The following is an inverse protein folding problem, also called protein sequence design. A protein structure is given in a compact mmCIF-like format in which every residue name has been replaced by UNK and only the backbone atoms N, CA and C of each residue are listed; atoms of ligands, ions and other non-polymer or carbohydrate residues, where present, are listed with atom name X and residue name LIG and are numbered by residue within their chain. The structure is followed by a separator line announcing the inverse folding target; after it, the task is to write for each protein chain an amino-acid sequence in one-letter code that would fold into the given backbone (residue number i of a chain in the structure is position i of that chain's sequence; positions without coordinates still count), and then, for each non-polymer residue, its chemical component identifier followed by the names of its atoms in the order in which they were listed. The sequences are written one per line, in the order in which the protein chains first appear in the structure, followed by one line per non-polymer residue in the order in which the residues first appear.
data_IF_554060021095
#
_entry.id   IF_554060021095
#
_cell.length_a   1.000
_cell.length_b   1.000
_cell.length_c   1.000
_cell.angle_alpha   90.00
_cell.angle_beta   90.00
_cell.angle_gamma   90.00
#
_symmetry.space_group_name_H-M   'P 1'
#
loop_
_entity.id
_entity.type
_entity.pdbx_description
1 polymer ?
#
# COMPACT_ATOMS: atom_id res chain seq x y z
N UNK A 1 -44.41 -7.45 -76.03
CA UNK A 1 -44.70 -8.48 -74.92
C UNK A 1 -44.75 -7.75 -73.42
N UNK A 2 -45.14 -7.62 -73.01
CA UNK A 2 -44.82 -6.54 -71.58
C UNK A 2 -44.90 -7.57 -70.35
N UNK A 3 -44.14 -7.96 -69.68
CA UNK A 3 -43.95 -8.88 -67.98
C UNK A 3 -43.64 -7.77 -67.15
N UNK A 4 -44.81 -7.44 -66.44
CA UNK A 4 -44.61 -6.82 -65.29
C UNK A 4 -44.52 -7.40 -64.12
N UNK A 5 -43.61 -7.13 -63.07
CA UNK A 5 -43.27 -8.08 -61.81
C UNK A 5 -44.44 -7.84 -60.67
N UNK A 6 -44.87 -8.59 -59.84
CA UNK A 6 -45.13 -8.48 -58.90
C UNK A 6 -44.87 -7.89 -57.24
N UNK A 7 -45.14 -6.94 -57.29
CA UNK A 7 -45.07 -6.66 -55.44
C UNK A 7 -45.44 -7.43 -54.45
N UNK A 8 -44.36 -8.00 -53.86
CA UNK A 8 -44.92 -9.03 -52.16
C UNK A 8 -44.21 -7.91 -51.28
N UNK A 9 -45.51 -7.59 -50.58
CA UNK A 9 -45.70 -6.94 -49.42
C UNK A 9 -45.45 -7.59 -48.03
N UNK A 10 -44.71 -7.17 -47.51
CA UNK A 10 -44.23 -7.77 -45.91
C UNK A 10 -44.44 -6.81 -44.99
N UNK A 11 -45.31 -7.24 -43.97
CA UNK A 11 -46.06 -5.94 -42.86
C UNK A 11 -44.54 -6.41 -41.98
N UNK A 12 -44.08 -5.55 -41.33
CA UNK A 12 -43.46 -5.51 -40.45
C UNK A 12 -43.60 -6.20 -38.76
N UNK A 13 -42.96 -7.30 -38.75
CA UNK A 13 -43.62 -8.01 -37.15
C UNK A 13 -43.51 -7.10 -35.99
N UNK A 14 -43.89 -6.60 -35.35
CA UNK A 14 -43.87 -5.99 -33.79
C UNK A 14 -43.27 -6.76 -32.55
N UNK A 15 -42.00 -6.82 -33.08
CA UNK A 15 -41.63 -7.25 -31.48
C UNK A 15 -42.06 -7.36 -30.06
N UNK A 16 -42.10 -8.37 -29.60
CA UNK A 16 -42.83 -8.41 -28.40
C UNK A 16 -41.61 -7.81 -26.98
N UNK A 17 -42.10 -7.82 -26.32
CA UNK A 17 -41.00 -7.86 -24.90
C UNK A 17 -40.20 -8.97 -24.29
N UNK A 18 -39.26 -8.92 -24.90
CA UNK A 18 -38.02 -10.15 -24.61
C UNK A 18 -38.19 -10.46 -23.15
N UNK A 19 -38.45 -11.41 -22.15
CA UNK A 19 -38.64 -11.66 -21.21
C UNK A 19 -37.30 -12.08 -20.56
N UNK A 20 -36.09 -11.37 -19.81
CA UNK A 20 -34.97 -11.07 -20.05
C UNK A 20 -35.36 -12.98 -18.41
N UNK A 21 -34.78 -13.96 -19.24
CA UNK A 21 -34.77 -15.16 -18.51
C UNK A 21 -34.10 -14.74 -17.25
N UNK A 22 -34.52 -15.65 -16.30
CA UNK A 22 -33.81 -16.11 -14.90
C UNK A 22 -32.58 -16.18 -14.89
N UNK A 23 -31.87 -16.54 -15.86
CA UNK A 23 -30.64 -17.01 -16.08
C UNK A 23 -29.49 -16.25 -15.21
N UNK A 24 -29.79 -14.16 -15.97
CA UNK A 24 -28.98 -13.35 -15.62
C UNK A 24 -29.16 -12.95 -14.27
N UNK A 25 -30.20 -13.16 -13.42
CA UNK A 25 -30.29 -13.27 -11.92
C UNK A 25 -29.60 -13.80 -11.00
N UNK A 26 -29.56 -14.98 -11.43
CA UNK A 26 -28.28 -16.26 -10.68
C UNK A 26 -27.19 -16.35 -11.11
N UNK A 27 -26.69 -15.42 -12.11
CA UNK A 27 -24.74 -14.74 -12.18
C UNK A 27 -24.46 -13.71 -11.41
N UNK A 28 -25.66 -13.30 -10.60
CA UNK A 28 -25.31 -11.88 -9.55
C UNK A 28 -25.41 -12.35 -8.15
N UNK A 29 -25.88 -13.84 -8.14
CA UNK A 29 -25.85 -14.49 -6.78
C UNK A 29 -24.46 -15.35 -6.48
N UNK A 30 -23.47 -15.43 -7.49
CA UNK A 30 -22.09 -16.17 -7.58
C UNK A 30 -21.12 -15.48 -7.34
N UNK A 31 -21.69 -14.07 -6.84
CA UNK A 31 -20.07 -12.97 -6.28
C UNK A 31 -20.53 -12.99 -4.85
N UNK A 32 -20.90 -14.16 -4.06
CA UNK A 32 -20.75 -13.82 -2.83
C UNK A 32 -19.28 -12.71 -2.07
N UNK A 33 -20.04 -11.96 -1.29
CA UNK A 33 -18.33 -11.23 -0.75
C UNK A 33 -18.35 -12.02 0.42
N UNK A 34 -16.61 -12.95 0.11
CA UNK A 34 -16.28 -13.04 1.07
C UNK A 34 -15.76 -12.28 2.17
N UNK A 35 -16.75 -12.13 2.97
CA UNK A 35 -16.61 -11.95 4.57
C UNK A 35 -17.47 -11.48 5.46
N UNK A 36 -18.72 -12.36 5.36
CA UNK A 36 -19.83 -11.94 6.91
C UNK A 36 -18.88 -13.00 7.68
N UNK A 37 -17.63 -12.58 7.89
CA UNK A 37 -16.73 -13.11 9.26
C UNK A 37 -17.80 -12.95 10.40
N UNK A 38 -17.62 -13.82 11.47
CA UNK A 38 -18.28 -13.45 12.70
C UNK A 38 -17.11 -12.19 13.08
N UNK A 39 -17.99 -11.25 14.37
CA UNK A 39 -17.41 -10.40 15.04
C UNK A 39 -16.09 -10.88 15.62
N UNK A 40 -14.83 -10.50 15.36
CA UNK A 40 -13.90 -10.99 16.02
C UNK A 40 -14.06 -10.35 17.39
N UNK A 41 -14.55 -11.35 18.42
CA UNK A 41 -15.34 -10.90 20.01
C UNK A 41 -13.70 -10.29 20.52
N UNK A 42 -12.65 -10.25 20.68
CA UNK A 42 -11.44 -9.72 21.09
C UNK A 42 -10.16 -8.72 20.78
N UNK A 43 -10.92 -8.24 19.73
CA UNK A 43 -9.64 -6.72 19.29
C UNK A 43 -10.22 -5.97 19.19
N UNK A 44 -10.09 -5.03 20.23
CA UNK A 44 -10.67 -3.85 20.68
C UNK A 44 -9.90 -3.07 20.07
N UNK A 45 -9.44 -2.04 19.35
CA UNK A 45 -8.86 -1.00 19.41
C UNK A 45 -9.25 -0.08 20.56
N UNK A 46 -7.91 0.25 21.23
CA UNK A 46 -7.43 1.72 22.06
C UNK A 46 -8.17 2.81 21.42
N UNK A 47 -9.13 4.01 21.95
CA UNK A 47 -9.56 4.61 21.01
C UNK A 47 -8.25 5.70 21.65
N UNK A 48 -7.52 6.00 21.95
CA UNK A 48 -6.11 6.52 22.40
C UNK A 48 -4.92 6.42 21.03
N UNK A 49 -5.61 5.52 20.46
CA UNK A 49 -4.50 4.72 19.50
C UNK A 49 -4.31 5.74 18.29
N UNK A 50 -3.38 6.87 17.76
CA UNK A 50 -2.70 7.79 16.84
C UNK A 50 -3.64 8.18 15.89
N UNK A 51 -4.34 7.01 14.82
CA UNK A 51 -4.96 6.74 13.90
C UNK A 51 -6.34 7.45 14.53
N UNK A 52 -6.23 8.76 14.83
CA UNK A 52 -7.84 9.06 15.48
C UNK A 52 -9.11 8.56 14.62
N UNK A 53 -10.37 8.95 15.28
CA UNK A 53 -11.79 8.52 15.16
C UNK A 53 -12.00 8.30 14.41
N UNK A 54 -12.27 6.98 13.52
CA UNK A 54 -12.60 6.54 12.18
C UNK A 54 -14.14 7.00 11.65
N UNK A 55 -14.81 8.15 11.33
CA UNK A 55 -16.37 8.00 11.63
C UNK A 55 -16.11 7.53 9.92
N UNK A 56 -17.32 6.72 10.27
CA UNK A 56 -17.42 5.66 8.47
C UNK A 56 -18.14 6.64 7.54
N UNK A 57 -19.14 7.47 7.89
CA UNK A 57 -20.06 8.56 7.53
C UNK A 57 -19.66 9.61 6.20
N UNK A 58 -17.77 9.54 6.34
CA UNK A 58 -17.16 10.43 4.96
C UNK A 58 -17.58 10.23 3.48
N UNK A 59 -18.82 10.50 2.77
CA UNK A 59 -18.52 10.34 1.72
C UNK A 59 -17.30 10.80 0.14
N UNK A 60 -17.76 10.09 -0.74
CA UNK A 60 -16.38 10.68 -1.60
C UNK A 60 -16.37 11.69 -2.13
N UNK A 61 -17.01 12.55 -1.89
CA UNK A 61 -17.83 13.51 -2.58
C UNK A 61 -17.31 14.91 -1.43
N UNK A 62 -17.68 14.48 0.08
CA UNK A 62 -17.07 15.25 1.18
C UNK A 62 -15.31 15.42 0.87
N UNK A 63 -14.78 13.81 0.70
CA UNK A 63 -13.30 13.70 0.70
C UNK A 63 -12.81 14.60 -0.63
N UNK A 64 -13.35 14.68 -1.53
CA UNK A 64 -12.46 15.77 -2.73
C UNK A 64 -12.81 17.34 -2.48
N UNK A 65 -13.69 17.42 -1.49
CA UNK A 65 -14.14 18.97 -1.08
C UNK A 65 -13.12 19.55 0.00
N UNK A 66 -12.57 18.79 0.86
CA UNK A 66 -12.31 18.88 2.50
C UNK A 66 -10.82 18.21 2.31
N UNK A 67 -10.39 17.93 1.60
CA UNK A 67 -8.77 17.50 1.42
C UNK A 67 -7.86 17.84 2.49
N UNK A 68 -7.69 19.16 2.45
CA UNK A 68 -6.94 19.60 3.41
C UNK A 68 -7.19 19.67 5.05
N UNK A 69 -8.42 19.90 5.38
CA UNK A 69 -8.97 19.51 6.41
C UNK A 69 -9.38 18.09 7.39
N UNK A 70 -10.11 17.63 6.03
CA UNK A 70 -10.60 16.12 6.76
C UNK A 70 -9.53 14.55 6.99
N UNK A 71 -8.29 15.12 6.29
CA UNK A 71 -7.73 14.30 5.75
C UNK A 71 -6.59 13.86 7.12
N UNK A 72 -6.15 15.32 7.98
CA UNK A 72 -5.09 15.21 8.61
C UNK A 72 -5.71 14.54 10.22
N UNK A 73 -6.61 13.90 10.31
CA UNK A 73 -7.17 12.70 11.01
C UNK A 73 -6.83 11.67 10.58
N UNK A 74 -6.52 11.05 9.74
CA UNK A 74 -6.94 9.78 9.07
C UNK A 74 -5.60 9.03 8.60
N UNK A 75 -4.80 9.99 8.86
CA UNK A 75 -3.11 8.76 8.25
C UNK A 75 -2.74 8.29 9.48
N UNK A 76 -2.01 6.95 9.30
CA UNK A 76 -1.73 5.42 10.26
C UNK A 76 -0.28 5.87 10.06
N UNK A 77 0.20 6.30 9.20
CA UNK A 77 1.75 5.95 8.67
C UNK A 77 2.69 6.26 10.34
N UNK A 78 3.58 6.04 10.61
CA UNK A 78 4.41 6.43 11.89
C UNK A 78 4.84 7.84 11.97
N UNK A 79 5.26 7.69 10.77
CA UNK A 79 6.00 9.26 10.59
C UNK A 79 5.18 10.28 9.25
N UNK A 80 3.61 9.77 9.03
CA UNK A 80 2.79 10.57 7.75
C UNK A 80 3.51 9.56 6.40
N UNK A 81 4.25 8.97 6.39
CA UNK A 81 4.46 8.01 5.16
C UNK A 81 3.78 8.25 4.08
N UNK A 82 2.22 7.43 4.79
CA UNK A 82 1.30 7.22 4.26
C UNK A 82 0.71 8.78 3.31
N UNK A 83 0.31 10.04 4.53
CA UNK A 83 0.26 11.13 3.91
C UNK A 83 1.31 11.58 2.73
N UNK A 84 2.55 11.80 2.91
CA UNK A 84 3.53 11.96 1.84
C UNK A 84 3.09 11.00 0.67
N UNK A 85 3.23 9.88 0.25
CA UNK A 85 3.27 9.13 -0.45
C UNK A 85 1.33 9.53 -1.02
N UNK A 86 0.41 9.62 -0.71
CA UNK A 86 -0.49 9.80 -1.03
C UNK A 86 -0.89 11.24 -1.90
N UNK A 87 0.13 11.95 -1.62
CA UNK A 87 0.50 13.58 -1.84
C UNK A 87 0.82 13.95 -3.13
N UNK A 88 2.52 12.93 -3.26
CA UNK A 88 3.10 12.94 -3.69
C UNK A 88 2.62 12.17 -5.06
N UNK A 89 1.66 11.14 -5.40
CA UNK A 89 1.18 9.99 -5.76
C UNK A 89 0.25 11.19 -6.60
N UNK A 90 -0.75 11.68 -5.97
CA UNK A 90 -1.66 12.12 -6.65
C UNK A 90 -1.25 13.49 -7.59
N UNK A 91 0.28 13.98 -7.48
CA UNK A 91 0.67 14.83 -8.10
C UNK A 91 1.50 14.46 -9.15
N UNK A 92 2.26 12.62 -9.14
CA UNK A 92 2.94 12.29 -9.91
C UNK A 92 1.68 11.35 -11.21
N UNK A 93 1.13 11.03 -10.89
CA UNK A 93 0.39 9.99 -11.45
C UNK A 93 -1.58 10.68 -11.96
N UNK A 94 -2.01 10.47 -12.64
CA UNK A 94 -3.05 9.95 -13.17
C UNK A 94 -4.06 8.80 -12.76
N UNK A 95 -3.56 8.48 -12.19
CA UNK A 95 -3.97 7.18 -11.39
C UNK A 95 -5.26 7.33 -10.42
N UNK A 96 -6.17 7.34 -10.69
CA UNK A 96 -7.55 7.39 -9.45
C UNK A 96 -7.15 6.23 -8.83
N UNK A 97 -7.02 5.15 -8.74
CA UNK A 97 -7.16 4.20 -8.37
C UNK A 97 -5.31 3.90 -7.88
N UNK A 98 -4.29 3.51 -6.91
CA UNK A 98 -3.37 2.54 -7.19
C UNK A 98 -3.67 1.60 -6.72
N UNK A 99 -2.27 0.87 -6.70
CA UNK A 99 -1.93 -0.81 -6.22
C UNK A 99 -0.93 -0.11 -5.17
N UNK A 100 -0.59 -1.12 -4.05
CA UNK A 100 0.09 -0.89 -3.30
C UNK A 100 0.39 -2.47 -3.03
N UNK A 101 1.96 -2.76 -2.73
CA UNK A 101 1.98 -4.03 -1.74
C UNK A 101 2.97 -2.99 -0.15
N UNK A 102 2.31 -3.92 0.77
CA UNK A 102 2.95 -3.29 2.27
C UNK A 102 3.52 -4.84 2.72
N UNK A 103 4.94 -4.71 3.04
CA UNK A 103 5.90 -5.77 3.47
C UNK A 103 6.28 -5.25 4.79
N UNK A 104 5.77 -6.54 6.01
CA UNK A 104 6.19 -6.43 6.99
C UNK A 104 4.59 -5.63 7.35
N UNK A 105 3.89 -5.44 6.94
CA UNK A 105 2.85 -4.90 7.58
C UNK A 105 2.44 -4.51 8.39
N UNK A 106 2.65 -5.04 9.72
CA UNK A 106 2.53 -5.39 10.99
C UNK A 106 1.25 -5.30 11.45
N UNK A 107 0.44 -4.44 12.07
CA UNK A 107 -0.77 -3.60 12.02
C UNK A 107 -1.88 -3.09 11.48
N UNK A 108 -2.90 -3.73 10.95
CA UNK A 108 -3.69 -3.69 10.43
C UNK A 108 -4.13 -2.23 9.89
N UNK A 109 -3.86 -0.84 11.18
CA UNK A 109 -4.39 0.14 11.27
C UNK A 109 -3.23 1.12 11.74
N UNK A 110 -2.63 1.01 12.38
CA UNK A 110 -1.53 1.45 13.55
C UNK A 110 -0.56 1.31 12.42
N UNK A 111 0.42 2.46 12.85
CA UNK A 111 1.82 2.85 11.87
C UNK A 111 1.77 2.19 10.07
N UNK A 112 0.60 1.77 9.82
CA UNK A 112 0.54 1.45 8.25
C UNK A 112 0.41 2.27 7.47
N UNK A 113 1.67 1.90 6.51
CA UNK A 113 1.65 3.31 5.33
C UNK A 113 0.75 2.96 4.04
N UNK A 114 0.39 2.20 4.11
CA UNK A 114 -1.16 1.60 3.39
C UNK A 114 -2.77 1.69 4.06
N UNK A 115 -2.80 1.69 5.35
CA UNK A 115 -4.47 1.65 5.73
C UNK A 115 -4.95 2.76 4.88
N UNK A 116 -4.75 4.14 4.98
CA UNK A 116 -5.18 5.34 4.45
C UNK A 116 -5.37 5.74 3.35
N UNK A 117 -3.99 4.81 2.24
CA UNK A 117 -4.45 5.20 1.04
C UNK A 117 -5.77 4.01 0.13
N UNK A 118 -5.74 2.62 1.08
CA UNK A 118 -6.91 1.75 1.12
C UNK A 118 -8.41 2.26 1.14
N UNK A 119 -8.36 2.94 2.54
CA UNK A 119 -9.60 3.49 2.73
C UNK A 119 -10.11 4.70 2.27
N UNK A 120 -9.40 6.03 2.53
CA UNK A 120 -9.28 6.97 1.57
C UNK A 120 -9.15 7.07 0.08
N UNK A 121 -8.40 6.74 -0.06
CA UNK A 121 -8.56 6.76 -1.73
C UNK A 121 -8.69 5.39 -2.57
N UNK A 122 -9.32 4.19 -1.73
CA UNK A 122 -9.75 3.29 -2.66
C UNK A 122 -8.81 2.36 -3.55
N UNK A 123 -7.96 2.18 -2.97
CA UNK A 123 -7.05 1.62 -3.29
C UNK A 123 -7.09 0.33 -3.01
N UNK A 124 -6.00 -0.73 -3.56
CA UNK A 124 -6.07 -1.92 -3.33
C UNK A 124 -4.92 -2.71 -3.61
N UNK A 125 -4.60 -3.89 -2.54
CA UNK A 125 -3.23 -4.23 -2.62
C UNK A 125 -2.62 -5.62 -2.25
N UNK A 126 -1.65 -5.81 -2.01
CA UNK A 126 -1.09 -7.06 -1.12
C UNK A 126 -0.58 -6.55 0.49
N UNK A 127 -0.61 -7.01 1.40
CA UNK A 127 -0.57 -7.19 2.86
C UNK A 127 0.08 -8.22 2.74
N UNK A 128 1.85 -8.22 3.21
CA UNK A 128 2.35 -9.44 3.90
C UNK A 128 3.04 -8.96 5.33
N UNK A 129 2.75 -10.26 5.97
CA UNK A 129 2.56 -9.85 7.29
C UNK A 129 3.10 -11.63 7.67
N UNK A 130 4.20 -11.97 8.83
CA UNK A 130 4.48 -13.00 8.99
C UNK A 130 4.10 -13.44 10.47
N UNK A 131 3.74 -12.20 11.25
CA UNK A 131 3.29 -12.12 12.83
C UNK A 131 1.86 -12.50 13.10
N UNK A 132 1.57 -13.87 13.21
CA UNK A 132 0.24 -14.23 13.48
C UNK A 132 -0.43 -13.45 14.63
N UNK A 133 0.17 -12.78 15.15
CA UNK A 133 -0.92 -11.63 16.19
C UNK A 133 -1.34 -10.60 15.95
N UNK A 134 -1.24 -10.17 14.16
CA UNK A 134 -1.85 -9.11 13.80
C UNK A 134 -2.43 -9.82 12.93
N UNK A 135 -2.43 -10.57 12.19
CA UNK A 135 -3.52 -11.47 10.99
C UNK A 135 -5.35 -10.96 11.32
N UNK A 136 -5.43 -11.19 12.65
CA UNK A 136 -7.25 -10.67 13.25
C UNK A 136 -7.55 -9.23 12.41
N UNK A 137 -6.58 -8.49 13.11
CA UNK A 137 -7.22 -7.37 12.73
C UNK A 137 -7.17 -6.96 11.17
N UNK A 138 -6.10 -7.42 9.92
CA UNK A 138 -6.53 -7.45 8.79
C UNK A 138 -7.90 -8.25 8.32
N UNK A 139 -8.03 -9.02 8.79
CA UNK A 139 -9.39 -9.83 8.19
C UNK A 139 -10.63 -8.92 8.64
N UNK A 140 -10.31 -7.88 10.14
CA UNK A 140 -11.51 -6.98 10.55
C UNK A 140 -11.30 -5.64 9.46
N UNK A 141 -10.20 -5.28 9.52
CA UNK A 141 -10.22 -3.75 8.79
C UNK A 141 -9.63 -3.49 7.81
N UNK A 142 -8.89 -4.61 7.14
CA UNK A 142 -8.34 -4.45 5.45
C UNK A 142 -9.59 -5.27 4.29
N UNK A 143 -8.86 -4.75 3.44
CA UNK A 143 -9.04 -5.13 2.25
C UNK A 143 -8.45 -5.52 1.19
N UNK A 144 -7.18 -5.28 1.66
CA UNK A 144 -5.47 -6.30 1.35
C UNK A 144 -5.95 -7.38 1.29
N UNK A 145 -5.30 -7.80 0.15
CA UNK A 145 -5.04 -9.53 0.37
C UNK A 145 -4.05 -9.74 1.62
N UNK A 146 -4.03 -10.30 2.40
CA UNK A 146 -3.35 -10.95 3.33
C UNK A 146 -2.33 -12.23 3.28
N UNK A 147 -1.06 -12.07 2.93
CA UNK A 147 -0.04 -13.06 2.75
C UNK A 147 0.74 -13.46 3.98
N UNK A 148 0.15 -14.11 4.24
CA UNK A 148 0.60 -15.03 5.80
C UNK A 148 2.53 -15.39 6.17
N UNK A 149 3.01 -14.89 5.65
CA UNK A 149 4.63 -15.19 5.18
C UNK A 149 5.67 -13.99 5.28
N UNK A 150 6.73 -14.43 5.04
CA UNK A 150 7.51 -13.13 5.13
C UNK A 150 8.51 -13.13 3.83
N UNK A 151 9.09 -12.50 2.71
CA UNK A 151 9.52 -11.94 1.79
C UNK A 151 11.02 -12.17 1.97
N UNK A 152 11.58 -13.26 1.05
CA UNK A 152 13.47 -12.85 0.78
C UNK A 152 13.62 -13.19 -1.04
N UNK A 153 14.90 -13.23 -1.27
CA UNK A 153 15.30 -13.60 -2.36
C UNK A 153 14.42 -14.78 -3.51
N UNK A 154 14.57 -16.37 -2.45
CA UNK A 154 14.98 -17.32 -2.39
C UNK A 154 13.45 -17.92 -1.59
N UNK A 155 12.80 -19.09 -2.14
CA UNK A 155 11.65 -19.64 -1.19
C UNK A 155 12.73 -20.39 -0.47
N UNK A 156 12.55 -20.11 1.19
CA UNK A 156 13.10 -21.08 2.10
C UNK A 156 12.57 -20.58 3.38
N UNK A 157 12.99 -21.89 4.38
CA UNK A 157 12.23 -21.92 5.44
C UNK A 157 13.52 -20.75 6.43
N UNK A 158 12.93 -20.02 7.68
CA UNK A 158 13.32 -19.38 8.32
C UNK A 158 12.78 -19.20 9.67
N UNK A 159 13.55 -18.99 10.74
CA UNK A 159 13.35 -18.80 12.05
C UNK A 159 12.79 -17.02 11.96
N UNK A 160 11.84 -16.78 12.06
CA UNK A 160 11.35 -15.41 12.57
C UNK A 160 11.30 -15.17 14.05
N UNK A 161 11.81 -14.29 14.53
CA UNK A 161 11.63 -13.85 15.67
C UNK A 161 10.90 -12.56 15.78
N UNK A 162 9.85 -12.96 16.93
CA UNK A 162 8.69 -12.56 17.26
C UNK A 162 8.61 -11.08 18.57
N UNK A 163 8.65 -10.37 17.55
CA UNK A 163 10.00 -9.31 18.64
C UNK A 163 8.63 -8.09 18.23
N UNK A 164 7.20 -7.90 18.58
CA UNK A 164 6.00 -7.03 18.36
C UNK A 164 6.43 -6.51 17.34
N UNK A 165 6.75 -4.71 16.99
CA UNK A 165 6.53 -4.75 15.62
C UNK A 165 7.97 -4.45 14.70
N UNK A 166 8.82 -5.18 15.38
CA UNK A 166 10.27 -5.37 14.84
C UNK A 166 10.49 -6.82 14.79
N UNK A 167 9.84 -7.43 14.58
CA UNK A 167 9.81 -8.79 13.83
C UNK A 167 10.65 -8.68 12.74
N UNK A 168 11.64 -9.71 12.69
CA UNK A 168 13.16 -10.50 11.76
C UNK A 168 13.13 -11.70 11.58
N UNK A 169 13.80 -11.76 10.35
CA UNK A 169 14.47 -12.94 9.85
C UNK A 169 15.44 -12.80 11.07
N UNK A 170 15.87 -14.41 11.84
CA UNK A 170 17.26 -14.38 12.50
C UNK A 170 17.99 -15.67 12.21
N UNK A 171 18.87 -15.50 12.40
CA UNK A 171 20.20 -16.52 11.79
C UNK A 171 21.16 -16.95 12.71
N UNK A 172 20.20 -17.07 14.24
CA UNK A 172 21.11 -18.02 15.32
C UNK A 172 19.91 -17.87 16.34
N UNK A 173 19.67 -19.05 16.29
CA UNK A 173 18.80 -19.64 17.43
C UNK A 173 18.67 -19.68 18.50
N UNK A 174 18.32 -18.42 19.15
CA UNK A 174 18.05 -17.85 20.53
C UNK A 174 17.06 -16.95 20.73
N UNK A 175 16.06 -16.42 19.41
CA UNK A 175 15.37 -15.73 20.24
C UNK A 175 14.25 -16.78 21.17
N UNK A 176 14.13 -15.26 22.15
CA UNK A 176 13.13 -15.92 23.23
C UNK A 176 11.77 -16.28 22.58
N UNK A 177 11.22 -15.45 21.61
CA UNK A 177 9.69 -15.66 20.52
C UNK A 177 10.47 -16.16 19.34
N UNK A 178 10.01 -17.34 18.57
CA UNK A 178 10.39 -17.45 17.11
C UNK A 178 9.45 -18.33 16.82
N UNK A 179 9.14 -17.90 15.54
CA UNK A 179 8.04 -18.76 14.56
C UNK A 179 9.16 -19.55 13.62
N UNK A 180 8.84 -20.78 12.66
CA UNK A 180 9.35 -21.54 11.68
C UNK A 180 8.26 -21.11 10.92
N UNK A 181 9.20 -20.51 9.62
CA UNK A 181 7.74 -20.12 8.26
C UNK A 181 8.65 -20.34 7.30
N UNK A 182 8.07 -20.49 6.30
CA UNK A 182 8.65 -20.61 4.72
C UNK A 182 8.44 -19.35 4.24
N UNK A 183 9.26 -18.53 4.20
CA UNK A 183 9.41 -17.41 3.01
C UNK A 183 9.22 -17.78 1.36
N UNK A 184 8.84 -17.08 1.03
CA UNK A 184 8.47 -16.45 -0.34
C UNK A 184 9.16 -15.17 -1.13
N UNK A 185 10.00 -15.80 -2.43
CA UNK A 185 10.20 -14.21 -3.30
C UNK A 185 9.05 -13.71 -3.34
N UNK A 186 9.22 -12.44 -3.57
CA UNK A 186 7.63 -11.16 -3.82
C UNK A 186 7.51 -11.73 -4.98
N UNK A 187 7.92 -12.27 -6.32
CA UNK A 187 7.81 -12.49 -7.42
C UNK A 187 6.65 -13.57 -7.52
N UNK A 188 6.59 -14.38 -6.33
CA UNK A 188 5.71 -15.48 -6.10
C UNK A 188 4.53 -14.89 -6.06
N UNK A 189 4.58 -14.13 -4.69
CA UNK A 189 3.30 -13.49 -4.34
C UNK A 189 2.81 -13.02 -5.17
N UNK A 190 3.32 -11.99 -6.05
CA UNK A 190 2.67 -11.12 -7.04
C UNK A 190 2.13 -11.84 -8.08
N UNK A 191 2.51 -13.09 -8.48
CA UNK A 191 1.96 -14.10 -9.51
C UNK A 191 0.67 -14.25 -9.31
N UNK A 192 0.73 -14.79 -7.78
CA UNK A 192 -0.75 -15.74 -7.37
C UNK A 192 -1.78 -14.98 -7.10
N UNK A 193 -1.22 -13.46 -6.92
CA UNK A 193 -2.02 -11.83 -6.71
C UNK A 193 -2.68 -11.13 -7.98
N UNK A 194 -1.82 -11.62 -8.79
CA UNK A 194 -1.88 -10.98 -10.62
C UNK A 194 -1.46 -9.84 -10.48
N UNK A 195 -0.47 -9.49 -9.85
CA UNK A 195 -0.15 -8.13 -9.77
C UNK A 195 1.35 -8.11 -10.49
N UNK A 196 1.22 -6.97 -11.00
CA UNK A 196 2.29 -6.69 -12.05
C UNK A 196 2.70 -5.34 -12.13
N UNK A 197 1.71 -4.17 -12.08
CA UNK A 197 1.67 -3.01 -11.58
C UNK A 197 1.70 -2.55 -10.47
N UNK A 198 2.66 -2.33 -9.73
CA UNK A 198 2.40 -1.37 -8.19
C UNK A 198 2.26 -0.05 -7.90
N UNK A 199 1.60 0.58 -7.65
CA UNK A 199 1.96 2.11 -7.91
C UNK A 199 2.91 2.65 -6.75
N UNK A 200 2.60 1.66 -5.56
CA UNK A 200 3.53 2.24 -4.12
C UNK A 200 3.81 0.48 -3.46
N UNK A 201 5.15 0.49 -3.32
CA UNK A 201 5.70 -0.55 -2.49
C UNK A 201 6.24 -0.01 -0.66
N UNK A 202 5.70 -0.06 0.19
CA UNK A 202 6.28 0.06 1.11
C UNK A 202 6.97 -1.63 1.59
N UNK A 203 8.10 -1.26 2.23
CA UNK A 203 9.35 -1.76 2.51
C UNK A 203 10.04 -1.69 3.83
N UNK A 204 9.61 -2.61 4.86
CA UNK A 204 10.12 -2.00 6.24
C UNK A 204 10.64 -3.21 6.50
N UNK A 205 11.47 -4.62 6.40
CA UNK A 205 11.27 -5.64 7.04
C UNK A 205 12.69 -5.94 8.01
N UNK A 206 13.30 -4.86 8.72
CA UNK A 206 13.94 -4.93 9.64
C UNK A 206 15.24 -5.62 9.42
N UNK A 207 16.10 -4.93 7.93
CA UNK A 207 17.29 -5.37 7.93
C UNK A 207 17.20 -6.33 6.56
N UNK A 208 16.30 -7.29 6.34
CA UNK A 208 15.97 -7.88 4.97
C UNK A 208 15.51 -7.04 3.58
N UNK A 209 15.58 -6.02 3.83
CA UNK A 209 15.32 -5.28 2.38
C UNK A 209 16.07 -5.64 1.49
N UNK A 210 17.55 -5.65 1.08
CA UNK A 210 18.02 -5.70 -0.21
C UNK A 210 17.53 -7.35 -0.41
N UNK A 211 17.40 -8.29 0.04
CA UNK A 211 17.06 -9.79 0.00
C UNK A 211 15.40 -9.86 -0.26
N UNK A 212 14.77 -9.34 0.05
CA UNK A 212 13.26 -8.82 -0.54
C UNK A 212 13.26 -7.94 -2.06
N UNK A 213 14.14 -7.38 -2.33
CA UNK A 213 13.85 -6.97 -3.32
C UNK A 213 14.97 -7.69 -4.57
N UNK A 214 15.66 -8.43 -4.09
CA UNK A 214 16.20 -9.45 -4.49
C UNK A 214 14.94 -10.55 -5.26
N UNK A 215 13.91 -10.79 -4.72
CA UNK A 215 12.91 -11.77 -4.89
C UNK A 215 11.94 -11.22 -5.97
N UNK A 216 12.05 -9.68 -5.94
CA UNK A 216 11.20 -9.59 -7.36
C UNK A 216 11.84 -9.47 -9.14
N UNK A 217 10.44 -10.32 -9.52
CA UNK A 217 11.01 -10.43 -11.19
C UNK A 217 10.91 -9.22 -12.00
N UNK A 218 11.76 -8.31 -12.03
CA UNK A 218 11.90 -6.73 -12.42
C UNK A 218 11.78 -6.49 -14.32
N UNK A 219 11.60 -7.95 -14.38
CA UNK A 219 10.82 -8.01 -15.84
C UNK A 219 9.47 -8.08 -16.04
N UNK A 220 9.25 -8.26 -15.14
CA UNK A 220 7.22 -8.48 -15.38
C UNK A 220 7.06 -7.60 -14.56
N UNK A 221 7.22 -6.67 -13.39
CA UNK A 221 6.55 -6.08 -12.27
C UNK A 221 7.25 -4.86 -12.22
N UNK A 222 6.59 -3.73 -12.67
CA UNK A 222 6.47 -2.30 -12.42
C UNK A 222 6.19 -1.71 -11.00
N UNK A 223 7.24 -0.76 -10.89
CA UNK A 223 7.02 -0.37 -9.54
C UNK A 223 6.94 0.97 -9.88
N UNK A 224 6.47 1.92 -9.13
CA UNK A 224 6.05 3.74 -9.62
C UNK A 224 6.84 4.81 -8.45
N UNK A 225 6.59 3.64 -7.10
CA UNK A 225 6.95 4.78 -5.51
C UNK A 225 7.42 3.54 -4.39
N UNK A 226 8.47 3.91 -4.60
CA UNK A 226 8.96 2.90 -2.86
C UNK A 226 9.55 3.88 -1.95
N UNK A 227 8.96 3.25 -0.67
CA UNK A 227 9.62 4.01 0.71
C UNK A 227 10.42 2.56 1.12
N UNK A 228 11.58 2.71 1.44
CA UNK A 228 12.08 2.40 2.02
C UNK A 228 12.99 2.37 3.50
N UNK A 229 12.92 1.83 4.57
CA UNK A 229 13.09 2.21 5.99
C UNK A 229 14.55 1.94 5.85
N UNK A 230 16.07 2.86 6.47
CA UNK A 230 16.90 2.20 6.36
C UNK A 230 18.06 2.29 5.49
N UNK A 231 17.77 2.81 4.32
CA UNK A 231 18.32 1.99 2.84
C UNK A 231 19.64 2.11 2.71
N UNK A 232 20.33 1.32 2.55
CA UNK A 232 21.75 0.92 2.60
C UNK A 232 22.33 1.72 1.32
N UNK A 233 23.65 1.78 1.16
CA UNK A 233 24.67 2.43 0.16
C UNK A 233 24.04 0.94 -0.98
N UNK A 234 24.46 -0.07 -0.76
CA UNK A 234 24.21 -1.60 -1.83
C UNK A 234 22.96 -1.32 -2.32
N UNK A 235 21.67 -1.55 -1.40
CA UNK A 235 20.54 -1.23 -1.69
C UNK A 235 19.91 -0.25 -2.42
N UNK A 236 20.75 1.01 -2.48
CA UNK A 236 20.18 2.52 -3.03
C UNK A 236 20.98 2.16 -4.54
N UNK A 237 22.16 1.62 -4.65
CA UNK A 237 23.07 0.69 -5.77
C UNK A 237 21.97 0.23 -6.71
N UNK A 238 21.27 -0.38 -5.89
CA UNK A 238 20.63 -1.85 -6.40
C UNK A 238 19.46 -1.14 -7.15
N UNK A 239 18.91 -0.37 -6.69
CA UNK A 239 17.43 0.31 -7.19
C UNK A 239 17.86 1.48 -8.15
N UNK A 240 18.81 2.10 -8.18
CA UNK A 240 19.51 3.15 -9.11
C UNK A 240 19.96 1.83 -10.34
N UNK A 241 20.82 1.15 -10.19
CA UNK A 241 20.84 0.26 -11.40
C UNK A 241 19.79 -0.37 -12.33
N UNK A 242 18.58 -0.18 -11.53
CA UNK A 242 17.22 -0.65 -11.92
C UNK A 242 15.96 0.53 -12.17
N UNK A 243 16.94 1.39 -12.39
CA UNK A 243 15.84 2.75 -13.10
C UNK A 243 15.23 3.72 -11.79
N UNK A 244 15.38 3.58 -10.36
CA UNK A 244 14.85 4.12 -9.57
C UNK A 244 15.85 5.67 -9.19
N UNK A 245 15.03 6.46 -8.77
CA UNK A 245 15.97 7.56 -8.13
C UNK A 245 15.63 7.71 -6.46
N UNK A 246 16.98 8.03 -5.78
CA UNK A 246 15.97 8.28 -4.73
C UNK A 246 15.82 9.93 -4.65
N UNK A 247 14.77 10.49 -4.41
CA UNK A 247 14.64 11.71 -4.03
C UNK A 247 14.47 12.94 -3.03
N UNK A 248 14.01 12.21 -1.62
CA UNK A 248 13.73 12.80 -0.46
C UNK A 248 13.52 11.70 0.76
N UNK A 249 13.86 11.44 2.19
CA UNK A 249 13.32 10.82 2.84
C UNK A 249 11.93 11.21 3.67
N UNK A 250 11.16 10.51 4.38
CA UNK A 250 10.06 10.59 5.42
C UNK A 250 11.11 9.98 6.87
N UNK A 251 11.28 10.82 7.60
CA UNK A 251 11.98 10.34 9.04
C UNK A 251 13.00 9.15 8.35
N UNK A 252 13.25 7.65 8.57
CA UNK A 252 14.37 7.02 8.45
C UNK A 252 13.94 6.40 7.21
N UNK A 253 12.54 6.71 6.70
CA UNK A 253 12.27 5.86 4.85
C UNK A 253 12.80 6.61 3.45
N UNK A 254 13.55 6.00 3.19
CA UNK A 254 13.94 6.81 2.02
C UNK A 254 13.17 6.45 0.75
N UNK A 255 12.40 7.86 0.10
CA UNK A 255 11.54 7.66 -0.91
C UNK A 255 12.55 7.23 -2.31
N UNK A 256 12.19 6.13 -3.17
CA UNK A 256 12.68 5.91 -4.59
C UNK A 256 11.27 5.81 -5.47
N UNK A 257 11.57 6.95 -6.19
CA UNK A 257 10.67 7.06 -7.82
C UNK A 257 11.21 6.62 -9.13
N UNK A 258 10.60 5.58 -9.54
CA UNK A 258 10.85 5.24 -11.25
C UNK A 258 11.54 6.57 -11.84
N UNK A 259 12.77 6.17 -12.95
CA UNK A 259 13.25 7.35 -13.14
C UNK A 259 12.09 8.46 -13.74
N UNK A 260 11.49 7.97 -15.04
CA UNK A 260 10.41 8.49 -15.30
C UNK A 260 9.41 9.64 -14.59
N UNK A 261 9.34 9.19 -13.11
CA UNK A 261 8.46 10.25 -12.41
C UNK A 261 9.73 11.40 -11.30
N UNK A 262 11.08 11.07 -11.49
CA UNK A 262 12.26 11.87 -10.80
C UNK A 262 11.45 13.54 -10.42
N UNK A 263 11.65 13.97 -11.86
CA UNK A 263 11.13 15.83 -12.02
C UNK A 263 10.04 15.96 -11.66
N UNK A 264 9.19 14.92 -11.48
CA UNK A 264 7.79 15.15 -10.59
C UNK A 264 7.18 15.49 -9.15
N UNK A 265 8.26 14.30 -8.93
CA UNK A 265 8.38 13.83 -7.44
C UNK A 265 9.39 15.33 -7.36
N UNK A 266 10.57 15.84 -7.68
CA UNK A 266 11.54 16.89 -7.61
C UNK A 266 10.41 18.38 -7.43
N UNK A 267 9.89 18.46 -8.31
CA UNK A 267 9.16 19.22 -8.72
C UNK A 267 7.82 19.85 -7.34
N UNK A 268 7.57 18.23 -7.01
CA UNK A 268 6.80 18.26 -6.26
C UNK A 268 7.52 18.59 -4.73
N UNK A 269 7.92 18.27 -4.38
CA UNK A 269 8.86 18.40 -3.20
C UNK A 269 9.10 20.01 -2.98
N UNK A 270 9.72 20.32 -3.77
CA UNK A 270 10.55 21.89 -4.07
C UNK A 270 9.29 22.84 -3.64
N UNK A 271 7.74 22.32 -4.13
CA UNK A 271 6.64 23.24 -3.83
C UNK A 271 5.82 22.97 -2.71
N UNK A 272 5.50 21.50 -2.48
CA UNK A 272 4.31 20.94 -1.93
C UNK A 272 5.61 20.42 -0.47
N UNK A 273 6.20 19.49 -0.83
CA UNK A 273 6.77 18.74 0.11
C UNK A 273 7.20 19.56 1.31
N UNK A 274 8.14 20.29 1.42
CA UNK A 274 8.31 21.39 2.30
C UNK A 274 7.38 22.02 3.45
N UNK A 275 5.97 22.05 2.90
CA UNK A 275 5.30 22.53 3.74
C UNK A 275 4.30 21.32 4.37
N UNK A 276 5.07 20.37 4.03
CA UNK A 276 3.76 19.39 5.20
C UNK A 276 4.84 19.17 6.20
N UNK A 277 5.60 20.14 7.07
CA UNK A 277 6.09 19.71 8.29
C UNK A 277 4.46 20.01 8.91
N UNK A 278 4.80 18.79 10.00
CA UNK A 278 5.99 18.85 10.69
C UNK A 278 6.31 16.91 10.17
N UNK A 279 6.34 16.87 9.29
CA UNK A 279 6.32 15.34 8.55
C UNK A 279 7.79 14.36 8.53
N UNK A 280 8.89 15.59 9.26
CA UNK A 280 10.14 15.13 8.98
C UNK A 280 10.98 14.37 7.53
N UNK A 281 10.29 15.50 6.79
CA UNK A 281 10.60 15.21 5.24
C UNK A 281 11.95 16.18 4.98
N UNK A 282 13.06 15.05 4.86
CA UNK A 282 14.41 16.21 4.03
C UNK A 282 14.91 15.81 2.53
N UNK A 283 15.48 16.86 1.60
CA UNK A 283 15.94 15.87 0.32
C UNK A 283 17.79 15.95 0.62
N UNK A 284 17.84 15.85 2.22
CA UNK A 284 19.56 15.91 2.73
C UNK A 284 19.52 14.07 2.41
N UNK A 285 19.65 13.66 1.74
CA UNK A 285 19.40 12.21 1.76
C UNK A 285 21.36 11.64 2.94
N UNK A 286 22.03 12.73 2.73
CA UNK A 286 23.43 12.05 3.96
C UNK A 286 22.68 12.37 5.27
N UNK A 287 21.79 12.92 5.78
CA UNK A 287 21.05 13.30 7.15
C UNK A 287 20.19 11.82 6.92
N UNK A 288 19.24 11.97 6.02
CA UNK A 288 18.63 10.46 5.70
C UNK A 288 19.14 9.37 6.68
N UNK A 289 20.27 9.09 5.88
CA UNK A 289 21.05 7.79 5.69
C UNK A 289 22.01 7.85 6.89
N UNK A 290 21.98 8.59 7.53
CA UNK A 290 22.92 8.64 9.38
C UNK A 290 21.72 8.89 10.49
N UNK A 291 20.42 8.89 10.10
CA UNK A 291 19.45 8.98 11.19
C UNK A 291 19.18 10.06 11.75
N UNK A 292 20.05 11.18 11.65
CA UNK A 292 20.74 12.56 12.19
C UNK A 292 19.19 13.34 12.27
N UNK A 293 18.12 12.70 10.47
CA UNK A 293 17.45 13.28 10.60
C UNK A 293 16.25 13.21 11.31
N UNK A 294 15.95 11.81 12.20
CA UNK A 294 14.97 11.67 13.27
C UNK A 294 15.08 12.14 14.07
N UNK A 295 16.48 12.66 15.03
CA UNK A 295 17.03 12.76 16.03
C UNK A 295 16.70 14.54 15.70
N UNK A 296 16.64 15.32 15.00
CA UNK A 296 16.56 16.71 14.68
C UNK A 296 14.96 16.94 14.44
N UNK A 297 13.92 15.85 14.12
CA UNK A 297 12.72 15.96 13.87
C UNK A 297 12.23 15.70 15.23
N UNK A 298 12.76 14.74 16.06
CA UNK A 298 12.16 14.64 17.48
C UNK A 298 12.55 15.58 18.19
N UNK A 299 13.40 16.19 17.96
CA UNK A 299 13.67 17.58 18.83
C UNK A 299 12.59 18.24 18.36
N UNK A 300 12.40 18.40 17.66
CA UNK A 300 11.20 19.83 16.96
C UNK A 300 9.76 19.40 17.49
N UNK A 301 9.89 18.05 17.13
CA UNK A 301 8.15 17.68 17.40
C UNK A 301 8.32 17.88 18.91
N UNK A 302 9.28 17.46 19.74
CA UNK A 302 8.62 17.73 21.26
C UNK A 302 8.09 19.22 21.54
N UNK A 303 8.80 20.39 20.75
CA UNK A 303 8.47 21.68 20.73
C UNK A 303 7.43 21.99 20.35
N UNK A 304 6.64 21.56 19.15
CA UNK A 304 5.47 21.98 18.36
C UNK A 304 4.55 20.66 18.36
N UNK A 305 4.26 20.37 19.25
CA UNK A 305 2.89 19.36 19.29
C UNK A 305 2.52 18.77 17.53
N UNK A 306 3.66 17.96 17.64
CA UNK A 306 3.94 16.99 16.24
C UNK A 306 2.79 15.87 16.31
N UNK A 307 1.80 15.64 15.87
CA UNK A 307 0.96 14.41 16.28
C UNK A 307 0.17 14.37 17.41
N UNK A 308 -0.10 15.26 17.87
CA UNK A 308 -1.35 14.65 18.83
C UNK A 308 -2.44 15.87 18.05
N UNK A 309 -3.00 15.81 16.95
CA UNK A 309 -4.06 15.99 16.50
C UNK A 309 -5.49 14.70 15.66
#
# INVERSE_FOLDING_TARGET
MRHEPLTNGRQPLRAGPVLATAAALLLLWLIEPHNQGQPATHFRYNEKDHCGRFHPAVTKDEMARNIGTVVQQRWCGQFGQDRVIASLLNATTTAVRGTFVDLAANDAIRNSNTYALEQLLGWHGLCVEPNPKYHPGFGAYRRCALAKTCVTAEKREVEFELSGGKGHITSSGGAKKSLKLTCEPLSVLLAHHKMRAITYLSLDVEGGELDALRGVDWNTTTIDVLTVETASAELTKFLEARGFARVFCVALDSVFVAARLKKRATDWYGRIGRTLEPLCISDDLAACSAGTLLEQCSATCTRTRCVTG
#
